data_IF_288148211667
#
_entry.id   IF_288148211667
#
_cell.length_a   1.000
_cell.length_b   1.000
_cell.length_c   1.000
_cell.angle_alpha   90.00
_cell.angle_beta   90.00
_cell.angle_gamma   90.00
#
_symmetry.space_group_name_H-M   'P 1'
#
loop_
_entity.id
_entity.type
_entity.pdbx_description
1 polymer ?
#
# COMPACT_ATOMS: atom_id res chain seq x y z
N UNK A 1 -0.23 -25.67 38.08
CA UNK A 1 -1.00 -25.20 37.23
C UNK A 1 -0.80 -24.49 36.01
N UNK A 2 -0.78 -24.74 35.04
CA UNK A 2 -0.54 -23.69 33.40
C UNK A 2 -1.35 -22.68 33.52
N UNK A 3 -1.04 -21.81 33.79
CA UNK A 3 -1.89 -20.71 33.66
C UNK A 3 -2.29 -20.54 31.81
N UNK A 4 -3.67 -20.54 31.55
CA UNK A 4 -3.86 -20.54 30.12
C UNK A 4 -3.70 -19.00 29.75
N UNK A 5 -2.14 -19.19 29.41
CA UNK A 5 -2.28 -17.58 28.91
C UNK A 5 -3.00 -17.71 28.01
N UNK A 6 -3.94 -15.98 27.78
CA UNK A 6 -4.41 -16.10 26.66
C UNK A 6 -3.53 -15.21 25.52
N UNK A 7 -3.00 -16.35 24.32
CA UNK A 7 -1.99 -16.57 23.33
C UNK A 7 -1.96 -15.19 22.36
N UNK A 8 -3.38 -14.69 22.23
CA UNK A 8 -3.38 -13.87 21.24
C UNK A 8 -4.45 -12.60 21.77
N UNK A 9 -4.34 -11.74 21.32
CA UNK A 9 -4.51 -10.32 21.77
C UNK A 9 -4.97 -9.33 20.77
N UNK A 10 -6.03 -8.73 20.73
CA UNK A 10 -6.44 -7.72 19.86
C UNK A 10 -6.38 -6.46 20.39
N UNK A 11 -5.30 -5.44 20.23
CA UNK A 11 -5.18 -3.91 20.48
C UNK A 11 -6.04 -2.92 19.40
N UNK A 12 -7.27 -2.29 19.97
CA UNK A 12 -7.84 -1.70 19.24
C UNK A 12 -7.20 0.25 19.13
N UNK A 13 -6.92 0.54 18.40
CA UNK A 13 -6.42 2.01 18.62
C UNK A 13 -5.73 2.46 17.78
N UNK A 14 -5.43 3.80 17.70
CA UNK A 14 -3.66 4.13 16.90
C UNK A 14 -2.81 3.22 17.47
N UNK A 15 -1.69 2.94 15.89
CA UNK A 15 -0.83 1.81 16.50
C UNK A 15 0.14 2.47 17.26
N UNK A 16 0.69 3.99 16.99
CA UNK A 16 1.80 4.39 17.68
C UNK A 16 0.83 4.52 19.22
N UNK A 17 0.00 5.31 19.64
CA UNK A 17 -0.40 4.63 21.07
C UNK A 17 -0.13 3.84 21.57
N UNK A 18 -1.07 2.30 21.11
CA UNK A 18 -0.52 1.05 21.25
C UNK A 18 0.29 0.46 21.52
N UNK A 19 1.61 0.88 20.75
CA UNK A 19 3.21 0.69 20.88
C UNK A 19 3.56 1.12 22.26
N UNK A 20 3.26 2.15 22.32
CA UNK A 20 3.51 3.57 23.73
C UNK A 20 3.05 2.69 24.77
N UNK A 21 1.93 1.51 25.10
CA UNK A 21 1.79 0.52 26.08
C UNK A 21 2.14 -0.93 26.41
N UNK A 22 3.29 -0.58 24.93
CA UNK A 22 4.03 -2.67 25.38
C UNK A 22 4.91 -2.23 26.07
N UNK A 23 5.55 -3.08 26.84
CA UNK A 23 7.09 -3.08 27.45
C UNK A 23 8.19 -2.81 26.34
N UNK A 24 9.47 -2.21 26.68
CA UNK A 24 10.76 -2.76 25.92
C UNK A 24 11.24 -4.07 25.43
N UNK A 25 11.41 -4.56 24.39
CA UNK A 25 12.11 -5.77 24.18
C UNK A 25 11.30 -7.03 24.28
N UNK A 26 10.37 -6.81 24.09
CA UNK A 26 8.74 -7.75 24.73
C UNK A 26 8.02 -8.52 23.43
N UNK A 27 8.53 -8.12 22.25
CA UNK A 27 8.09 -8.89 20.85
C UNK A 27 9.33 -9.20 20.74
N UNK A 28 8.83 -10.37 20.05
CA UNK A 28 9.79 -11.29 19.32
C UNK A 28 10.10 -11.11 17.76
N UNK A 29 8.96 -10.53 17.16
CA UNK A 29 8.92 -10.32 15.52
C UNK A 29 8.14 -9.33 15.09
N UNK A 30 7.85 -8.56 14.17
CA UNK A 30 7.10 -7.84 13.78
C UNK A 30 6.41 -8.62 12.15
N UNK A 31 5.42 -8.47 11.85
CA UNK A 31 4.71 -8.51 10.45
C UNK A 31 3.46 -7.38 10.48
N UNK A 32 4.05 -6.49 9.32
CA UNK A 32 3.09 -5.37 9.53
C UNK A 32 2.74 -4.71 7.64
N UNK A 33 1.74 -4.57 6.96
CA UNK A 33 1.36 -4.33 5.75
C UNK A 33 0.86 -2.91 6.03
N UNK A 34 1.82 -1.67 6.26
CA UNK A 34 1.19 0.14 6.50
C UNK A 34 0.90 0.10 5.26
N UNK A 35 0.25 1.63 5.39
CA UNK A 35 -0.06 2.19 4.46
C UNK A 35 1.25 2.24 3.26
N UNK A 36 0.84 1.97 1.87
CA UNK A 36 1.62 2.19 0.96
C UNK A 36 2.17 3.74 0.38
N UNK A 37 1.46 4.35 0.57
CA UNK A 37 1.27 6.26 0.02
C UNK A 37 0.95 5.48 -1.27
N UNK A 38 -0.26 5.05 -1.90
CA UNK A 38 -0.60 5.41 -3.22
C UNK A 38 -1.20 6.62 -4.09
N UNK A 39 -0.93 7.90 -3.10
CA UNK A 39 -1.48 9.36 -3.50
C UNK A 39 -0.62 9.77 -4.62
N UNK A 40 -0.61 11.36 -4.54
CA UNK A 40 0.36 11.76 -5.57
C UNK A 40 1.80 11.97 -4.61
N UNK A 41 3.61 12.24 -5.76
CA UNK A 41 4.20 12.22 -4.80
C UNK A 41 4.25 13.03 -4.15
N UNK A 42 5.19 13.39 -2.93
CA UNK A 42 5.33 14.42 -2.15
C UNK A 42 6.63 15.20 -2.66
N UNK A 43 6.92 16.43 -2.19
CA UNK A 43 8.90 17.03 -1.75
C UNK A 43 9.46 16.05 -1.46
N UNK A 44 10.26 15.42 -1.71
CA UNK A 44 11.01 14.48 -0.98
C UNK A 44 12.22 15.26 -0.35
N UNK A 45 12.40 16.39 -0.46
CA UNK A 45 13.80 16.86 0.27
C UNK A 45 12.64 17.78 1.65
N UNK A 46 11.66 18.20 1.16
CA UNK A 46 10.52 18.67 2.22
C UNK A 46 10.51 16.93 3.32
N UNK A 47 10.46 16.04 2.70
CA UNK A 47 9.92 14.83 3.58
C UNK A 47 11.39 14.30 4.40
N UNK A 48 12.07 14.29 3.58
CA UNK A 48 13.16 14.27 4.35
C UNK A 48 14.08 15.21 5.35
N UNK A 49 13.85 16.18 5.47
CA UNK A 49 14.32 17.09 6.33
C UNK A 49 13.52 17.43 7.24
N UNK A 50 11.93 17.03 7.32
CA UNK A 50 11.27 16.77 8.30
C UNK A 50 11.66 15.60 9.14
N UNK A 51 11.88 14.01 8.50
CA UNK A 51 12.09 12.90 9.17
C UNK A 51 13.67 13.13 10.05
N UNK A 52 14.42 14.14 9.23
CA UNK A 52 15.96 14.07 9.95
C UNK A 52 15.71 15.30 11.13
N UNK A 53 14.78 16.01 11.08
CA UNK A 53 14.95 16.70 12.17
C UNK A 53 13.88 16.09 13.51
N UNK A 54 13.49 14.92 13.23
CA UNK A 54 12.37 14.31 14.24
C UNK A 54 11.12 14.74 14.08
N UNK A 55 10.61 15.29 12.97
CA UNK A 55 9.40 15.67 12.67
C UNK A 55 8.46 14.80 12.29
N UNK A 56 7.11 14.49 12.07
CA UNK A 56 6.38 14.06 11.07
C UNK A 56 6.21 15.16 9.97
N UNK A 57 5.77 14.31 9.13
CA UNK A 57 5.85 14.70 7.31
C UNK A 57 3.89 13.96 7.64
N UNK A 58 3.33 15.15 7.29
CA UNK A 58 1.93 14.75 7.13
C UNK A 58 1.53 15.12 5.16
N UNK A 59 0.93 14.10 4.46
CA UNK A 59 0.54 14.43 3.20
C UNK A 59 -0.73 14.72 3.04
N UNK A 60 -0.77 16.04 2.58
CA UNK A 60 -2.23 16.37 1.93
C UNK A 60 -3.17 15.38 1.10
N UNK A 61 -2.70 15.10 0.65
CA UNK A 61 -3.32 14.47 -1.04
C UNK A 61 -3.84 13.01 -0.32
N UNK A 62 -4.86 11.97 -0.75
CA UNK A 62 -5.20 11.11 -0.65
C UNK A 62 -5.05 9.84 -1.35
N UNK A 63 -4.85 8.73 -0.82
CA UNK A 63 -4.50 7.48 -1.10
C UNK A 63 -5.02 6.16 -1.99
N UNK A 64 -4.96 5.38 -1.43
CA UNK A 64 -5.65 3.96 -2.33
C UNK A 64 -7.39 4.18 -1.50
N UNK A 65 -8.54 4.59 -3.07
CA UNK A 65 -9.69 4.54 -2.73
C UNK A 65 -10.13 5.96 -2.14
N UNK A 66 -8.99 6.89 -2.38
CA UNK A 66 -9.47 8.19 -2.02
C UNK A 66 -9.21 8.29 0.01
N UNK A 67 -8.69 6.97 0.47
CA UNK A 67 -8.83 7.65 2.04
C UNK A 67 -7.21 8.12 2.25
N UNK A 68 -7.51 8.87 3.01
CA UNK A 68 -6.37 9.76 3.88
C UNK A 68 -5.26 8.65 4.67
N UNK A 69 -5.56 7.43 5.25
CA UNK A 69 -4.73 6.43 5.80
C UNK A 69 -3.47 6.12 5.26
N UNK A 70 -3.67 6.11 3.46
CA UNK A 70 -2.83 5.73 2.77
C UNK A 70 -2.30 6.75 2.05
N UNK A 71 -2.30 8.37 2.84
CA UNK A 71 -2.17 9.22 2.21
C UNK A 71 -0.24 9.23 2.23
N UNK A 72 0.61 8.79 2.49
CA UNK A 72 1.65 8.45 2.67
C UNK A 72 2.30 7.29 3.64
N UNK A 73 3.66 7.20 3.28
CA UNK A 73 4.52 5.68 4.02
C UNK A 73 4.73 6.31 5.55
N UNK A 74 4.48 5.29 6.45
CA UNK A 74 4.66 5.28 7.72
C UNK A 74 5.78 6.28 8.33
N UNK A 75 5.79 7.56 8.29
CA UNK A 75 7.09 8.37 9.23
C UNK A 75 7.89 7.27 10.63
N UNK A 76 9.56 7.80 10.68
CA UNK A 76 10.17 7.30 11.32
C UNK A 76 9.69 7.10 13.21
N UNK A 77 8.68 7.80 13.21
CA UNK A 77 8.20 7.38 14.35
C UNK A 77 7.59 6.64 14.82
N UNK A 78 6.63 6.17 14.22
CA UNK A 78 5.93 4.60 14.69
C UNK A 78 7.28 3.56 14.28
N UNK A 79 7.97 3.53 13.78
CA UNK A 79 9.29 2.73 13.18
C UNK A 79 10.73 2.59 14.72
N UNK A 80 10.71 3.73 15.34
CA UNK A 80 10.78 4.22 16.46
C UNK A 80 10.31 3.03 17.54
N UNK A 81 9.18 2.74 17.70
CA UNK A 81 7.85 2.35 18.80
C UNK A 81 8.39 0.87 18.64
N UNK A 82 8.17 0.34 17.09
CA UNK A 82 8.66 -0.89 16.85
C UNK A 82 9.64 -1.81 17.03
N UNK A 83 10.49 -0.40 16.88
CA UNK A 83 12.01 -0.85 17.29
C UNK A 83 12.06 -1.17 18.87
N UNK A 84 11.92 0.00 19.81
CA UNK A 84 11.76 -0.13 21.16
C UNK A 84 11.43 -1.53 21.71
N UNK A 85 9.69 -1.71 21.23
CA UNK A 85 9.37 -3.24 21.86
C UNK A 85 9.64 -4.57 21.18
N UNK A 86 10.94 -4.45 20.32
CA UNK A 86 10.88 -5.70 19.54
C UNK A 86 12.27 -5.97 20.55
N UNK A 87 12.37 -7.31 20.24
CA UNK A 87 13.59 -8.30 21.07
C UNK A 87 14.76 -7.57 20.65
N UNK A 88 15.75 -7.60 21.07
CA UNK A 88 17.51 -7.57 20.46
C UNK A 88 17.63 -8.63 19.41
N UNK A 89 17.73 -8.71 18.32
CA UNK A 89 18.36 -9.49 17.42
C UNK A 89 16.78 -9.57 16.36
N UNK A 90 15.63 -9.32 17.54
CA UNK A 90 14.20 -9.76 16.35
C UNK A 90 14.19 -8.58 15.12
N UNK A 91 13.06 -9.42 14.65
CA UNK A 91 13.22 -8.73 12.81
C UNK A 91 11.61 -8.57 12.70
N UNK A 92 11.41 -7.57 11.38
CA UNK A 92 10.38 -7.00 10.83
C UNK A 92 10.10 -7.67 9.15
N UNK A 93 8.87 -8.28 9.08
CA UNK A 93 8.76 -8.06 7.59
C UNK A 93 7.92 -6.53 7.63
N UNK A 94 8.16 -5.36 6.57
CA UNK A 94 7.63 -4.70 6.34
C UNK A 94 6.74 -4.75 4.96
N UNK A 95 5.72 -5.10 4.10
CA UNK A 95 5.28 -4.51 2.93
C UNK A 95 5.44 -3.24 2.88
N UNK A 96 5.69 -2.95 1.43
CA UNK A 96 5.60 -1.85 0.61
C UNK A 96 5.09 -2.15 -0.59
N UNK A 97 4.80 -0.12 -0.66
CA UNK A 97 4.60 -0.17 -2.56
C UNK A 97 5.74 -0.18 -3.31
N UNK A 98 5.71 -0.91 -4.60
CA UNK A 98 6.54 -0.28 -5.53
C UNK A 98 7.35 0.75 -6.05
N UNK A 99 6.48 1.97 -5.53
CA UNK A 99 6.96 3.36 -6.33
C UNK A 99 7.62 3.91 -4.50
N UNK A 100 7.30 3.37 -3.42
CA UNK A 100 7.35 3.77 -1.94
C UNK A 100 8.31 3.54 -1.27
N UNK A 101 8.56 1.91 -2.06
CA UNK A 101 9.40 1.09 -1.10
C UNK A 101 10.87 1.58 -0.27
N UNK A 102 11.53 2.33 -1.14
CA UNK A 102 12.91 3.40 -1.37
C UNK A 102 12.26 4.44 0.21
N UNK A 103 11.53 5.33 0.04
CA UNK A 103 10.94 6.25 1.51
C UNK A 103 10.65 5.07 2.50
N UNK A 104 9.89 4.13 2.30
CA UNK A 104 9.68 2.95 3.60
C UNK A 104 10.77 2.51 3.97
N UNK A 105 11.67 2.00 3.41
CA UNK A 105 13.41 1.47 3.65
C UNK A 105 13.77 2.72 4.29
N UNK A 106 14.13 3.89 3.89
CA UNK A 106 14.58 5.12 4.42
C UNK A 106 14.18 5.05 5.95
N UNK A 107 12.49 5.33 5.90
CA UNK A 107 11.62 5.27 7.14
C UNK A 107 12.17 4.20 8.57
N UNK A 108 12.35 3.23 8.09
CA UNK A 108 12.76 1.52 9.05
C UNK A 108 14.29 2.43 9.67
N UNK A 109 15.37 2.50 8.09
CA UNK A 109 16.80 3.01 8.71
C UNK A 109 16.71 3.84 9.66
N UNK A 110 15.90 5.44 9.88
CA UNK A 110 15.75 5.90 10.89
C UNK A 110 15.30 5.67 11.74
N UNK A 111 14.05 4.72 11.73
CA UNK A 111 13.80 4.26 12.95
C UNK A 111 14.81 3.07 13.89
N UNK A 112 16.13 3.22 13.77
CA UNK A 112 17.08 2.67 13.70
C UNK A 112 17.68 1.12 13.33
N UNK A 113 15.99 0.24 12.55
CA UNK A 113 16.83 -0.98 12.22
C UNK A 113 17.79 -0.80 11.12
N UNK A 114 18.55 -2.21 10.96
CA UNK A 114 19.11 -2.69 9.86
C UNK A 114 18.51 -3.25 8.87
N UNK A 115 18.75 -2.72 7.53
CA UNK A 115 17.62 -3.63 6.65
C UNK A 115 18.94 -5.18 6.37
N UNK A 116 17.98 -5.70 6.28
CA UNK A 116 18.92 -7.17 5.90
C UNK A 116 18.88 -7.75 4.83
N UNK A 117 17.51 -7.67 4.13
CA UNK A 117 16.77 -8.09 2.38
C UNK A 117 16.00 -7.36 2.06
N UNK A 118 15.19 -8.05 0.76
CA UNK A 118 14.35 -7.27 0.12
C UNK A 118 13.34 -8.65 -0.24
N UNK A 119 11.77 -9.15 0.34
CA UNK A 119 11.54 -10.57 0.08
C UNK A 119 10.78 -9.62 -1.27
N UNK A 120 10.95 -10.42 -2.44
CA UNK A 120 9.77 -10.22 -3.73
C UNK A 120 8.29 -10.82 -3.50
N UNK A 121 6.73 -10.48 -3.26
CA UNK A 121 5.48 -11.48 -3.47
C UNK A 121 5.80 -11.37 -4.88
N UNK A 122 6.21 -11.94 -6.08
CA UNK A 122 5.38 -12.33 -7.40
C UNK A 122 4.03 -12.49 -7.73
N UNK A 123 3.56 -11.98 -8.59
CA UNK A 123 2.16 -12.55 -9.23
C UNK A 123 2.10 -12.16 -10.49
N UNK A 124 1.57 -13.36 -10.71
CA UNK A 124 0.80 -13.09 -12.42
C UNK A 124 -0.59 -12.26 -12.66
N UNK A 125 -0.95 -12.70 -11.24
CA UNK A 125 -2.55 -12.25 -11.12
C UNK A 125 -2.89 -11.15 -10.74
N UNK A 126 -3.93 -10.14 -10.79
CA UNK A 126 -4.24 -9.45 -9.79
C UNK A 126 -4.84 -8.07 -10.36
N UNK A 127 -5.40 -7.04 -9.95
CA UNK A 127 -6.09 -5.50 -10.24
C UNK A 127 -5.12 -5.13 -11.06
N UNK A 128 -5.52 -4.46 -12.50
CA UNK A 128 -4.84 -3.90 -13.97
C UNK A 128 -4.47 -2.72 -13.20
N UNK A 129 -3.20 -2.42 -12.52
CA UNK A 129 -2.47 -1.11 -12.27
C UNK A 129 -2.23 -0.49 -13.28
N UNK A 130 -2.83 -0.19 -14.56
CA UNK A 130 -2.63 0.02 -15.56
C UNK A 130 -3.86 1.14 -16.32
N UNK A 131 -3.62 2.13 -16.28
CA UNK A 131 -3.42 3.41 -16.74
C UNK A 131 -3.65 3.28 -18.59
N UNK A 132 -5.01 3.37 -18.65
CA UNK A 132 -5.13 3.81 -19.90
C UNK A 132 -4.94 5.15 -20.49
N UNK A 133 -3.27 5.72 -20.99
CA UNK A 133 -2.92 7.22 -21.12
C UNK A 133 -4.01 7.54 -22.17
N UNK A 134 -4.66 6.76 -23.39
CA UNK A 134 -5.52 7.28 -24.43
C UNK A 134 -6.65 7.93 -23.38
N UNK A 135 -7.16 7.19 -23.20
CA UNK A 135 -8.47 8.33 -21.90
C UNK A 135 -8.06 9.22 -21.10
N UNK A 136 -6.96 9.09 -20.63
CA UNK A 136 -6.27 10.15 -19.59
C UNK A 136 -6.69 11.41 -20.48
N UNK A 137 -6.23 11.52 -21.62
CA UNK A 137 -5.75 12.45 -22.65
C UNK A 137 -6.85 12.89 -23.25
N UNK A 138 -8.06 12.54 -23.66
CA UNK A 138 -9.37 12.61 -23.52
C UNK A 138 -10.06 13.70 -22.66
N UNK A 139 -10.14 12.85 -21.18
CA UNK A 139 -10.50 13.59 -19.89
C UNK A 139 -9.88 14.72 -19.87
N UNK A 140 -8.27 14.96 -19.76
CA UNK A 140 -7.80 16.80 -20.01
C UNK A 140 -8.50 16.93 -20.77
N UNK A 141 -8.40 16.63 -21.79
CA UNK A 141 -9.34 17.87 -22.91
C UNK A 141 -10.62 18.40 -22.64
N UNK A 142 -11.57 17.48 -21.94
CA UNK A 142 -12.64 17.19 -21.56
C UNK A 142 -13.73 16.64 -22.73
N UNK A 143 -13.54 16.43 -23.79
CA UNK A 143 -14.13 15.11 -24.08
C UNK A 143 -14.62 14.14 -24.28
N UNK A 144 -16.13 13.70 -24.58
CA UNK A 144 -16.56 12.37 -24.10
C UNK A 144 -15.86 11.25 -25.35
N UNK A 145 -15.90 10.37 -25.09
CA UNK A 145 -15.91 9.11 -25.79
C UNK A 145 -16.93 8.46 -26.20
N UNK A 146 -16.60 8.36 -28.13
CA UNK A 146 -17.76 7.60 -28.88
C UNK A 146 -17.76 6.24 -28.02
N UNK A 147 -19.05 5.60 -27.92
CA UNK A 147 -19.07 4.27 -27.14
C UNK A 147 -19.35 3.32 -28.41
N UNK A 148 -18.61 2.29 -28.80
CA UNK A 148 -18.28 1.40 -29.88
C UNK A 148 -18.93 0.37 -29.32
N UNK A 149 -19.12 -0.31 -28.07
CA UNK A 149 -18.91 -1.43 -27.48
C UNK A 149 -19.12 -1.40 -26.01
N UNK A 150 -19.60 -2.97 -25.79
CA UNK A 150 -19.84 -3.06 -23.85
C UNK A 150 -19.05 -4.52 -24.14
N UNK A 151 -18.54 -4.66 -22.67
CA UNK A 151 -17.97 -6.01 -22.19
C UNK A 151 -18.63 -6.34 -20.60
N UNK A 152 -19.19 -7.31 -20.31
CA UNK A 152 -19.47 -8.29 -19.23
C UNK A 152 -18.28 -8.60 -18.34
N UNK A 153 -17.35 -8.13 -17.11
CA UNK A 153 -16.75 -9.04 -17.26
C UNK A 153 -17.38 -9.20 -15.48
N UNK A 154 -16.64 -10.49 -14.95
CA UNK A 154 -17.14 -10.70 -13.46
C UNK A 154 -17.12 -9.77 -12.89
N UNK A 155 -17.98 -9.81 -12.12
CA UNK A 155 -17.81 -8.37 -10.53
C UNK A 155 -17.13 -8.66 -9.59
N UNK A 156 -15.28 -8.94 -10.18
CA UNK A 156 -14.45 -9.04 -8.75
C UNK A 156 -14.50 -7.80 -7.60
N UNK A 157 -15.63 -6.99 -7.52
CA UNK A 157 -15.44 -6.12 -6.69
C UNK A 157 -15.69 -6.96 -5.06
N UNK A 158 -14.52 -7.50 -4.03
CA UNK A 158 -15.19 -7.80 -3.22
C UNK A 158 -16.16 -7.60 -2.23
N UNK A 159 -17.42 -7.94 -1.50
CA UNK A 159 -17.71 -7.54 -0.81
C UNK A 159 -17.77 -6.55 0.17
N UNK A 160 -17.91 -5.26 0.19
CA UNK A 160 -17.23 -3.95 1.11
C UNK A 160 -18.26 -4.06 1.92
N UNK A 161 -19.44 -5.10 2.41
CA UNK A 161 -20.66 -5.44 3.33
C UNK A 161 -20.86 -6.52 4.09
N UNK A 162 -19.43 -7.19 3.98
CA UNK A 162 -19.49 -8.63 5.16
C UNK A 162 -18.59 -8.11 6.37
N UNK A 163 -18.70 -8.47 7.57
CA UNK A 163 -18.24 -7.68 8.80
C UNK A 163 -16.72 -8.45 9.35
N UNK A 164 -16.64 -9.03 8.48
CA UNK A 164 -15.47 -10.03 8.48
C UNK A 164 -14.46 -10.29 7.43
N UNK A 165 -13.18 -10.13 7.21
CA UNK A 165 -11.70 -10.60 7.03
C UNK A 165 -11.88 -11.25 5.65
N UNK A 166 -11.23 -11.29 4.70
CA UNK A 166 -10.37 -11.52 3.74
C UNK A 166 -11.07 -12.67 2.77
N UNK A 167 -11.58 -11.94 1.72
CA UNK A 167 -11.83 -12.90 0.50
C UNK A 167 -10.35 -13.49 -0.30
N UNK A 168 -9.94 -14.19 0.13
CA UNK A 168 -8.30 -14.48 -0.01
C UNK A 168 -8.98 -15.92 -1.19
N UNK A 169 -10.16 -16.26 -0.72
CA UNK A 169 -10.87 -17.61 -1.29
C UNK A 169 -11.42 -17.20 -2.96
N UNK A 170 -11.25 -17.60 -4.17
CA UNK A 170 -11.46 -17.72 -5.18
C UNK A 170 -12.54 -18.61 -4.84
N UNK A 171 -13.92 -18.35 -5.47
CA UNK A 171 -15.28 -19.26 -5.40
C UNK A 171 -16.78 -18.80 -5.37
N UNK A 172 -16.42 -17.52 -4.92
CA UNK A 172 -18.12 -16.64 -4.63
C UNK A 172 -18.36 -15.83 -6.38
N UNK A 173 -19.62 -16.53 -7.34
CA UNK A 173 -19.93 -16.10 -8.64
C UNK A 173 -20.58 -15.12 -8.14
N UNK A 174 -19.23 -13.63 -8.51
CA UNK A 174 -19.63 -12.69 -8.43
C UNK A 174 -20.75 -12.11 -9.53
N UNK A 175 -21.88 -10.66 -9.52
CA UNK A 175 -22.32 -10.63 -10.65
C UNK A 175 -21.86 -10.02 -11.72
N UNK A 176 -22.13 -9.78 -13.07
CA UNK A 176 -21.54 -9.12 -14.46
C UNK A 176 -21.66 -7.64 -14.22
N UNK A 177 -20.67 -7.17 -14.01
CA UNK A 177 -20.22 -5.80 -14.08
C UNK A 177 -19.98 -5.13 -16.05
N UNK A 178 -20.73 -4.57 -16.56
CA UNK A 178 -20.79 -3.78 -17.52
C UNK A 178 -19.90 -2.54 -17.62
N UNK A 179 -18.93 -3.05 -18.58
CA UNK A 179 -17.62 -2.06 -19.21
C UNK A 179 -18.07 -1.35 -20.44
N UNK A 180 -18.27 -0.63 -20.70
CA UNK A 180 -18.47 0.41 -22.03
C UNK A 180 -17.24 0.65 -22.70
N UNK A 181 -16.87 0.26 -24.17
CA UNK A 181 -15.42 0.91 -24.58
C UNK A 181 -16.29 2.10 -25.66
N UNK A 182 -14.95 2.77 -25.21
CA UNK A 182 -15.08 4.12 -25.75
C UNK A 182 -13.79 4.03 -26.75
N UNK A 183 -14.08 4.67 -28.13
CA UNK A 183 -12.80 4.99 -29.11
C UNK A 183 -12.20 6.33 -28.79
N UNK A 184 -10.78 6.50 -28.98
CA UNK A 184 -10.45 7.78 -28.65
C UNK A 184 -10.56 9.08 -29.50
N UNK A 185 -11.10 10.11 -28.59
CA UNK A 185 -11.78 11.37 -29.74
C UNK A 185 -10.50 12.04 -29.90
N UNK A 186 -9.61 12.44 -29.55
CA UNK A 186 -8.50 13.66 -29.69
C UNK A 186 -7.53 12.91 -30.54
N UNK A 187 -6.88 13.33 -31.35
CA UNK A 187 -6.03 12.76 -32.54
C UNK A 187 -4.39 12.33 -31.49
N UNK A 188 -4.22 12.95 -30.13
CA UNK A 188 -3.46 12.52 -29.07
C UNK A 188 -3.87 11.00 -28.82
N UNK A 189 -5.44 10.73 -28.35
CA UNK A 189 -5.53 9.61 -27.81
C UNK A 189 -5.78 8.67 -28.26
N UNK A 190 -5.92 8.91 -30.17
CA UNK A 190 -5.71 8.02 -30.92
C UNK A 190 -4.53 7.63 -31.47
N UNK A 191 -3.35 8.48 -31.04
CA UNK A 191 -2.02 8.13 -31.31
C UNK A 191 -1.68 6.61 -29.81
N UNK A 192 -2.35 6.67 -29.10
CA UNK A 192 -1.78 6.40 -27.84
C UNK A 192 -2.73 5.44 -27.06
N UNK A 193 -3.98 5.24 -28.27
CA UNK A 193 -4.86 4.02 -27.71
C UNK A 193 -4.41 2.70 -27.40
N UNK A 194 -4.94 2.02 -26.66
CA UNK A 194 -4.18 0.51 -26.17
C UNK A 194 -2.99 0.80 -25.22
N UNK A 195 -2.46 1.75 -25.17
CA UNK A 195 -1.47 2.05 -24.07
C UNK A 195 -1.47 2.18 -22.77
N UNK A 196 -0.90 0.83 -21.77
CA UNK A 196 -1.24 1.12 -20.63
C UNK A 196 0.03 1.01 -19.51
N UNK A 197 0.13 1.60 -18.47
CA UNK A 197 1.29 2.26 -17.49
C UNK A 197 1.88 0.81 -16.80
N UNK A 198 1.18 -0.26 -16.90
CA UNK A 198 1.07 -1.15 -15.85
C UNK A 198 2.44 -2.00 -16.26
N UNK A 199 3.44 -2.43 -15.25
CA UNK A 199 4.50 -3.15 -15.47
C UNK A 199 4.00 -4.32 -14.86
N UNK A 200 4.26 -5.39 -15.67
CA UNK A 200 4.38 -6.79 -15.34
C UNK A 200 5.10 -7.87 -15.59
N UNK A 201 5.83 -8.80 -14.52
CA UNK A 201 5.24 -9.20 -13.49
C UNK A 201 4.71 -7.90 -12.36
N UNK A 202 3.46 -8.22 -11.70
CA UNK A 202 3.57 -7.29 -10.53
C UNK A 202 4.09 -8.13 -9.36
N UNK A 203 4.36 -7.14 -8.80
CA UNK A 203 5.37 -7.34 -7.01
C UNK A 203 4.62 -6.25 -5.99
N UNK A 204 5.20 -7.63 -4.85
CA UNK A 204 4.80 -6.38 -3.43
C UNK A 204 6.47 -6.87 -3.13
N UNK A 205 6.86 -5.52 -2.94
CA UNK A 205 8.17 -5.54 -1.76
C UNK A 205 7.99 -5.95 -0.14
N UNK A 206 8.69 -6.81 0.23
CA UNK A 206 8.88 -6.97 1.42
C UNK A 206 9.92 -6.69 2.78
N UNK A 207 10.44 -5.94 3.20
CA UNK A 207 11.27 -5.03 3.45
C UNK A 207 11.90 -6.22 5.13
N UNK A 208 13.08 -6.90 4.66
CA UNK A 208 13.20 -7.24 5.87
C UNK A 208 14.80 -6.72 7.01
N UNK A 209 13.76 -6.22 8.03
CA UNK A 209 14.95 -5.72 8.71
C UNK A 209 14.71 -6.04 10.12
N UNK A 210 16.32 -5.74 10.99
CA UNK A 210 16.71 -6.31 11.72
C UNK A 210 16.92 -5.31 13.35
N UNK A 211 16.43 -5.24 14.17
CA UNK A 211 17.33 -4.84 15.86
C UNK A 211 18.61 -5.00 15.91
N UNK A 212 19.01 -4.16 16.01
CA UNK A 212 20.64 -4.38 16.77
C UNK A 212 20.95 -4.84 17.88
#
# INVERSE_FOLDING_TARGET
MKEELNKNKILTGDCLEKLKELPDNSIDSCVTDPPYGLSKEPDIQEVLTKWMAGEDYEHRDKGFMGKSWDSFVPGPAIWREVYRVLKPGGHILCFAGTRTQDLMTISLRLGGFEIRDVIEWLYTSGFPKSMDISKGFDKRAGVERHIIGQRGVPDKRNGHGRAYGSSLFAGEKTGTVIHYIGEPTTELAKQWDGWGTSLKPAHEPIILARKH
#
